data_IF_388833898592
#
_entry.id   IF_388833898592
#
_cell.length_a   1.000
_cell.length_b   1.000
_cell.length_c   1.000
_cell.angle_alpha   90.00
_cell.angle_beta   90.00
_cell.angle_gamma   90.00
#
_symmetry.space_group_name_H-M   'P 1'
#
loop_
_entity.id
_entity.type
_entity.pdbx_description
1 polymer ?
#
# COMPACT_ATOMS: atom_id res chain seq x y z
N UNK A 1 -11.53 15.62 15.32
CA UNK A 1 -10.09 15.19 15.04
C UNK A 1 -10.49 13.84 13.37
N UNK A 2 -9.12 14.29 12.53
CA UNK A 2 -8.97 13.31 11.61
C UNK A 2 -7.55 12.72 11.57
N UNK A 3 -6.79 12.33 12.51
CA UNK A 3 -6.16 11.21 12.63
C UNK A 3 -6.14 9.76 12.60
N UNK A 4 -5.57 9.25 11.61
CA UNK A 4 -5.41 7.47 12.05
C UNK A 4 -4.41 7.40 13.14
N UNK A 5 -5.14 6.31 13.49
CA UNK A 5 -4.19 5.44 14.93
C UNK A 5 -3.61 4.45 14.70
N UNK A 6 -2.25 4.15 14.46
CA UNK A 6 -1.65 2.53 13.71
C UNK A 6 -1.70 1.80 14.84
N UNK A 7 -1.92 0.78 14.96
CA UNK A 7 -1.02 -1.07 15.97
C UNK A 7 -0.60 -1.29 15.04
N UNK A 8 0.64 -1.99 16.18
CA UNK A 8 1.75 -3.02 14.95
C UNK A 8 0.69 -4.78 14.89
N UNK A 9 0.72 -5.11 13.56
CA UNK A 9 0.56 -6.32 13.58
C UNK A 9 1.24 -7.07 13.05
N UNK A 10 1.25 -8.25 13.11
CA UNK A 10 2.42 -9.58 13.25
C UNK A 10 2.13 -9.96 11.29
N UNK A 11 3.66 -9.79 11.12
CA UNK A 11 4.06 -10.34 9.31
C UNK A 11 3.36 -11.24 9.21
N UNK A 12 3.12 -11.76 7.90
CA UNK A 12 2.86 -13.48 7.81
C UNK A 12 4.01 -14.19 7.31
N UNK A 13 4.63 -15.32 8.33
CA UNK A 13 5.78 -15.73 8.26
C UNK A 13 6.94 -15.54 10.02
N UNK A 14 6.05 -14.66 10.78
CA UNK A 14 7.19 -13.83 11.60
C UNK A 14 6.61 -14.60 12.90
N UNK A 15 6.20 -14.12 13.96
CA UNK A 15 6.28 -14.80 15.11
C UNK A 15 4.72 -14.99 16.36
N UNK A 16 4.03 -14.41 14.88
CA UNK A 16 2.61 -14.66 15.54
C UNK A 16 1.64 -14.72 14.15
N UNK A 17 0.36 -15.24 14.25
CA UNK A 17 -0.50 -15.24 13.27
C UNK A 17 -0.65 -14.37 12.45
N UNK A 18 -0.58 -14.34 11.44
CA UNK A 18 -0.62 -12.64 10.48
C UNK A 18 -1.96 -11.91 10.99
N UNK A 19 -1.54 -10.29 11.03
CA UNK A 19 -2.53 -9.32 11.26
C UNK A 19 -3.19 -9.84 12.67
N UNK A 20 -2.96 -10.62 13.59
CA UNK A 20 -2.73 -10.89 15.37
C UNK A 20 -2.06 -9.55 15.60
N UNK A 21 -2.32 -8.75 16.69
CA UNK A 21 -2.03 -7.69 17.61
C UNK A 21 -0.64 -8.12 17.89
N UNK A 22 0.67 -7.92 17.88
CA UNK A 22 1.86 -7.97 18.50
C UNK A 22 2.10 -7.27 20.09
N UNK A 23 2.64 -8.29 20.84
CA UNK A 23 2.62 -7.71 22.35
C UNK A 23 2.16 -6.73 22.47
N UNK A 24 3.69 -5.80 22.02
CA UNK A 24 3.59 -4.69 22.37
C UNK A 24 3.27 -3.48 22.24
N UNK A 25 2.00 -4.39 21.26
CA UNK A 25 1.15 -2.54 20.30
C UNK A 25 0.09 -2.10 21.53
N UNK A 26 0.08 -0.98 21.22
CA UNK A 26 -1.27 -0.31 22.03
C UNK A 26 -2.40 -0.76 21.10
N UNK A 27 -3.24 -0.63 22.08
CA UNK A 27 -4.81 -1.15 21.33
C UNK A 27 -6.28 -0.63 22.09
N UNK A 28 -7.05 -1.16 21.54
CA UNK A 28 -8.39 -0.45 21.65
C UNK A 28 -9.86 0.16 20.72
N UNK A 29 -10.36 0.75 20.76
CA UNK A 29 -11.29 0.90 20.03
C UNK A 29 -11.21 2.74 19.14
N UNK A 30 -9.94 3.26 19.98
CA UNK A 30 -9.31 4.23 19.15
C UNK A 30 -7.92 3.94 18.17
N UNK A 31 -8.01 2.46 17.79
CA UNK A 31 -6.70 2.12 17.04
C UNK A 31 -7.75 2.10 15.81
N UNK A 32 -7.34 2.58 14.22
CA UNK A 32 -8.18 2.82 13.37
C UNK A 32 -7.67 1.86 12.77
N UNK A 33 -6.43 1.22 12.26
CA UNK A 33 -6.15 0.63 11.41
C UNK A 33 -4.78 -0.04 11.47
N UNK A 34 -3.74 -1.05 10.60
CA UNK A 34 -2.81 -1.90 11.48
C UNK A 34 -1.58 -1.77 10.37
N UNK A 35 -0.63 -1.98 10.58
CA UNK A 35 0.36 -2.36 9.79
C UNK A 35 1.15 -3.50 10.02
N UNK A 36 2.71 -4.09 9.65
CA UNK A 36 3.53 -5.15 9.92
C UNK A 36 4.48 -3.84 10.62
N UNK A 37 3.98 -4.91 12.71
CA UNK A 37 5.29 -4.10 12.93
C UNK A 37 6.59 -4.80 13.57
N UNK A 38 6.92 -5.73 12.79
CA UNK A 38 8.01 -6.56 12.82
C UNK A 38 8.37 -7.21 11.28
N UNK A 39 9.35 -7.79 11.75
CA UNK A 39 10.27 -8.08 10.42
C UNK A 39 9.84 -7.11 8.70
N UNK A 40 9.92 -5.93 9.12
CA UNK A 40 9.78 -5.18 7.89
C UNK A 40 11.18 -4.80 7.52
N UNK A 41 11.43 -4.81 6.08
CA UNK A 41 12.34 -4.71 5.24
C UNK A 41 12.31 -3.38 4.89
N UNK A 42 13.72 -2.89 5.28
CA UNK A 42 14.04 -0.98 5.25
C UNK A 42 15.28 -0.82 5.46
N UNK A 43 15.55 0.07 4.87
CA UNK A 43 17.07 0.59 5.13
C UNK A 43 17.52 0.86 6.54
N UNK A 44 18.75 0.92 6.50
CA UNK A 44 19.31 0.75 7.44
C UNK A 44 20.15 -0.41 8.69
N UNK A 45 20.59 -0.43 9.42
CA UNK A 45 21.33 -1.19 10.87
C UNK A 45 22.53 -2.54 9.97
N UNK A 46 22.05 -3.19 8.53
CA UNK A 46 23.35 -3.39 8.03
C UNK A 46 22.76 -4.88 8.04
N UNK A 47 21.90 -5.50 8.69
CA UNK A 47 21.55 -7.16 8.95
C UNK A 47 21.09 -8.23 7.80
N UNK A 48 20.83 -7.08 6.79
CA UNK A 48 20.08 -8.06 5.57
C UNK A 48 21.08 -7.86 4.35
N UNK A 49 22.25 -7.21 3.74
CA UNK A 49 22.94 -7.38 2.75
C UNK A 49 24.19 -7.39 3.33
N UNK A 50 25.03 -8.42 2.77
CA UNK A 50 26.66 -7.96 3.26
C UNK A 50 27.01 -7.05 3.11
N UNK A 51 28.63 -6.42 3.78
CA UNK A 51 29.02 -5.53 3.12
C UNK A 51 28.99 -4.72 4.49
N UNK A 52 30.30 -3.35 4.48
CA UNK A 52 30.65 -2.45 5.42
C UNK A 52 30.03 -0.98 5.12
N UNK A 53 29.84 -0.67 3.58
CA UNK A 53 28.84 0.25 3.68
C UNK A 53 27.75 0.93 4.41
N UNK A 54 27.47 1.66 4.96
CA UNK A 54 26.25 2.15 6.06
C UNK A 54 25.25 2.66 4.73
N UNK A 55 25.44 3.51 3.51
CA UNK A 55 25.14 3.58 2.39
C UNK A 55 24.45 2.47 1.44
N UNK A 56 24.62 1.41 2.00
CA UNK A 56 24.19 0.36 1.60
C UNK A 56 23.70 -0.41 2.25
N UNK A 57 23.39 0.18 3.55
CA UNK A 57 22.26 -1.08 4.38
C UNK A 57 21.10 -0.87 4.18
N UNK A 58 20.81 -2.19 4.43
CA UNK A 58 19.65 -2.79 4.04
C UNK A 58 19.15 -3.74 5.93
N UNK A 59 18.26 -3.47 6.58
CA UNK A 59 17.89 -4.61 7.69
C UNK A 59 16.38 -5.43 7.12
N UNK A 60 16.64 -6.84 7.63
CA UNK A 60 15.37 -7.68 7.54
C UNK A 60 14.47 -7.75 8.91
N UNK A 61 15.05 -6.68 9.96
CA UNK A 61 14.45 -7.23 11.90
C UNK A 61 13.67 -5.88 12.33
N UNK A 62 13.23 -4.83 11.22
CA UNK A 62 12.83 -3.70 11.95
C UNK A 62 11.37 -4.11 12.68
N UNK A 63 11.15 -3.25 13.50
CA UNK A 63 9.68 -3.51 13.64
C UNK A 63 9.16 -2.35 15.10
N UNK A 64 7.97 -2.53 15.59
CA UNK A 64 7.44 -1.48 16.65
C UNK A 64 6.24 -0.80 15.45
N UNK A 65 5.26 -0.27 16.41
CA UNK A 65 4.32 0.62 15.97
C UNK A 65 4.60 1.59 14.64
N UNK A 66 6.56 2.06 14.78
CA UNK A 66 6.64 3.00 13.62
C UNK A 66 7.04 2.01 12.23
N UNK A 67 7.33 0.89 12.31
CA UNK A 67 7.44 0.01 11.14
C UNK A 67 6.04 0.14 10.72
N UNK A 68 4.84 -0.23 11.35
CA UNK A 68 3.51 -0.23 11.45
C UNK A 68 2.41 1.32 10.49
N UNK A 69 3.34 2.12 10.77
CA UNK A 69 3.10 3.71 10.80
C UNK A 69 2.55 3.87 9.53
N UNK A 70 3.88 3.67 8.65
CA UNK A 70 4.18 4.36 7.38
C UNK A 70 4.07 3.42 6.12
N UNK A 71 3.26 1.91 6.60
CA UNK A 71 2.70 1.23 5.89
C UNK A 71 1.50 2.01 5.11
N UNK A 72 0.58 2.08 6.70
CA UNK A 72 -0.47 2.98 6.54
C UNK A 72 -0.54 4.58 5.64
N UNK A 73 0.49 4.89 6.48
CA UNK A 73 0.65 6.42 5.84
C UNK A 73 0.55 6.49 4.29
N UNK A 74 1.28 5.06 3.68
CA UNK A 74 1.84 5.33 2.01
C UNK A 74 0.16 4.66 1.37
N UNK A 75 -0.63 3.89 2.04
CA UNK A 75 -1.91 3.46 1.73
C UNK A 75 -2.72 4.71 1.77
N UNK A 76 -2.70 5.62 2.42
CA UNK A 76 -3.28 6.80 2.48
C UNK A 76 -2.71 7.63 1.43
N UNK A 77 -1.55 7.68 1.41
CA UNK A 77 -1.11 8.39 0.05
C UNK A 77 -1.75 8.20 -1.19
N UNK A 78 -1.54 6.59 -1.83
CA UNK A 78 -2.36 6.19 -2.50
C UNK A 78 -3.90 6.73 -2.68
N UNK A 79 -4.65 6.08 -1.88
CA UNK A 79 -6.44 6.76 -1.89
C UNK A 79 -6.10 8.23 -2.29
N UNK A 80 -5.59 9.44 -2.08
CA UNK A 80 -5.56 10.55 -1.99
C UNK A 80 -5.11 10.67 -3.22
N UNK A 81 -4.01 9.87 -3.90
CA UNK A 81 -3.62 9.86 -5.26
C UNK A 81 -3.99 10.13 -6.28
N UNK A 82 -5.19 8.63 -5.97
CA UNK A 82 -6.37 8.17 -7.08
C UNK A 82 -7.54 9.34 -6.65
N UNK A 83 -7.99 9.73 -5.56
CA UNK A 83 -9.08 10.62 -5.48
C UNK A 83 -8.53 11.69 -6.56
N UNK A 84 -7.44 12.63 -6.51
CA UNK A 84 -7.05 13.82 -7.21
C UNK A 84 -7.21 13.28 -8.64
N UNK A 85 -7.14 12.18 -9.28
CA UNK A 85 -7.16 11.61 -10.22
C UNK A 85 -8.59 11.66 -11.06
N UNK A 86 -9.27 11.61 -9.95
CA UNK A 86 -10.66 11.36 -10.29
C UNK A 86 -11.85 11.69 -9.93
N UNK A 87 -11.97 12.35 -8.47
CA UNK A 87 -13.03 12.44 -8.00
C UNK A 87 -12.57 13.71 -6.87
N UNK A 88 -11.32 14.25 -7.13
CA UNK A 88 -10.62 15.38 -6.21
C UNK A 88 -10.17 14.81 -4.70
N UNK A 89 -10.01 15.91 -3.92
CA UNK A 89 -9.34 15.91 -2.72
C UNK A 89 -9.98 15.40 -2.01
N UNK A 90 -9.53 13.62 -1.04
CA UNK A 90 -9.95 14.05 0.12
C UNK A 90 -9.78 14.27 1.47
N UNK A 91 -10.70 14.38 2.22
CA UNK A 91 -10.64 14.60 3.64
C UNK A 91 -10.04 13.69 4.51
N UNK A 92 -8.66 13.62 5.74
CA UNK A 92 -8.49 13.16 6.19
C UNK A 92 -9.49 11.69 7.37
N UNK A 93 -10.48 12.55 7.13
CA UNK A 93 -11.90 11.61 7.44
C UNK A 93 -12.28 10.40 6.57
N UNK A 94 -12.46 10.96 5.29
CA UNK A 94 -12.98 9.87 4.51
C UNK A 94 -11.71 8.97 3.82
N UNK A 95 -10.49 9.57 3.77
CA UNK A 95 -9.39 8.32 4.26
C UNK A 95 -9.50 7.38 4.63
N UNK A 96 -9.37 7.93 6.06
CA UNK A 96 -9.70 6.89 7.03
C UNK A 96 -10.81 5.88 7.35
N UNK A 97 -12.13 6.57 6.85
CA UNK A 97 -13.08 5.37 6.85
C UNK A 97 -13.05 4.57 5.25
N UNK A 98 -12.33 5.09 4.99
CA UNK A 98 -12.67 3.92 3.62
C UNK A 98 -11.63 3.00 3.65
N UNK A 99 -9.71 3.77 4.04
CA UNK A 99 -9.39 1.95 4.72
C UNK A 99 -9.75 1.27 5.55
N UNK A 100 -10.32 1.38 6.38
CA UNK A 100 -11.38 1.13 7.46
C UNK A 100 -12.36 -0.01 6.90
N UNK A 101 -13.04 0.98 5.95
CA UNK A 101 -13.52 -0.23 5.38
C UNK A 101 -13.67 -1.21 4.52
N UNK A 102 -12.47 -0.96 3.79
CA UNK A 102 -11.98 -1.89 2.86
C UNK A 102 -10.55 -2.46 3.05
N UNK A 103 -10.37 -2.60 4.31
CA UNK A 103 -9.24 -3.28 5.37
C UNK A 103 -9.38 -4.47 5.35
N UNK A 104 -8.08 -5.68 5.21
CA UNK A 104 -8.15 -6.65 5.45
C UNK A 104 -8.39 -7.12 7.00
N UNK A 105 -9.36 -7.73 7.46
CA UNK A 105 -10.14 -7.73 8.81
C UNK A 105 -8.65 -7.89 9.72
N UNK A 106 -8.97 -7.53 11.10
CA UNK A 106 -7.87 -8.15 12.22
C UNK A 106 -7.76 -9.78 12.22
N UNK A 107 -6.97 -10.14 12.76
CA UNK A 107 -6.54 -11.79 13.08
C UNK A 107 -7.03 -11.31 15.03
N UNK A 108 -8.35 -11.74 15.66
CA UNK A 108 -8.59 -11.65 16.34
C UNK A 108 -8.11 -12.92 17.79
N UNK A 109 -7.14 -13.86 17.16
CA UNK A 109 -6.73 -15.09 17.92
C UNK A 109 -6.09 -14.25 19.01
N UNK A 110 -5.47 -12.89 19.20
CA UNK A 110 -4.62 -12.51 20.30
C UNK A 110 -5.44 -11.51 20.47
N UNK A 111 -6.17 -11.32 21.99
CA UNK A 111 -6.70 -10.13 21.94
C UNK A 111 -6.52 -8.47 22.39
N UNK A 112 -7.11 -7.78 21.59
CA UNK A 112 -6.93 -6.28 21.44
C UNK A 112 -7.37 -5.88 20.30
N UNK A 113 -7.94 -4.75 19.68
CA UNK A 113 -8.25 -4.33 18.92
C UNK A 113 -7.02 -3.15 18.34
N UNK A 114 -6.56 -3.46 17.09
CA UNK A 114 -5.85 -2.83 16.33
C UNK A 114 -5.95 -2.06 14.86
N UNK A 115 -7.59 -2.98 14.52
CA UNK A 115 -8.17 -2.32 13.16
C UNK A 115 -6.97 -3.13 11.90
N UNK A 116 -8.34 -3.36 10.95
CA UNK A 116 -7.63 -3.96 9.58
C UNK A 116 -6.21 -3.43 9.20
N UNK A 117 -5.95 -4.35 8.12
CA UNK A 117 -4.61 -3.92 7.21
C UNK A 117 -5.14 -3.60 6.15
N UNK A 118 -4.86 -2.12 5.38
CA UNK A 118 -5.02 -1.64 4.57
C UNK A 118 -5.01 -2.50 3.59
N UNK A 119 -5.92 -2.05 2.39
CA UNK A 119 -5.97 -3.25 1.13
C UNK A 119 -6.45 -2.37 0.19
N UNK A 120 -5.18 -2.27 -0.59
CA UNK A 120 -5.47 -0.60 -1.88
C UNK A 120 -6.08 -1.25 -2.83
N UNK A 121 -6.16 -2.79 -3.01
CA UNK A 121 -7.37 -3.33 -4.35
C UNK A 121 -8.32 -3.20 -4.17
N UNK A 122 -9.30 -2.92 -2.77
CA UNK A 122 -10.28 -2.69 -2.55
C UNK A 122 -10.84 -1.36 -2.27
N UNK A 123 -9.44 -0.57 -1.41
CA UNK A 123 -9.49 0.99 -1.44
C UNK A 123 -9.58 1.59 -2.54
N UNK A 124 -8.71 1.38 -3.87
CA UNK A 124 -8.82 2.49 -5.13
C UNK A 124 -9.20 1.13 -6.01
N UNK A 125 -10.45 0.91 -6.13
CA UNK A 125 -10.62 0.57 -7.42
C UNK A 125 -10.81 0.69 -8.69
N UNK A 126 -9.59 0.15 -9.45
CA UNK A 126 -9.38 0.88 -10.60
C UNK A 126 -10.59 0.88 -11.81
N UNK A 127 -11.26 1.63 -11.71
CA UNK A 127 -11.89 2.48 -13.02
C UNK A 127 -11.37 2.15 -14.08
N UNK A 128 -11.67 1.72 -15.07
CA UNK A 128 -11.30 1.76 -16.20
C UNK A 128 -10.79 2.92 -16.96
N UNK A 129 -9.60 3.01 -17.37
CA UNK A 129 -9.26 4.69 -17.72
C UNK A 129 -10.00 4.62 -19.02
N UNK A 130 -10.94 5.40 -19.19
CA UNK A 130 -11.46 5.66 -20.21
C UNK A 130 -10.86 5.55 -21.59
N UNK A 131 -11.05 4.70 -22.34
CA UNK A 131 -10.28 4.20 -23.80
C UNK A 131 -10.47 2.76 -24.30
N UNK A 132 -10.57 1.92 -23.51
CA UNK A 132 -10.81 0.64 -24.14
C UNK A 132 -12.25 0.05 -23.79
N UNK A 133 -13.12 0.80 -23.32
CA UNK A 133 -14.70 0.24 -23.07
C UNK A 133 -15.33 0.43 -24.66
N UNK A 134 -14.43 0.44 -25.55
CA UNK A 134 -14.68 0.47 -27.00
C UNK A 134 -14.12 -0.36 -27.87
N UNK A 135 -13.96 -1.67 -27.47
CA UNK A 135 -13.64 -2.80 -28.75
C UNK A 135 -14.95 -3.54 -28.16
N UNK A 136 -15.44 -4.23 -29.73
CA UNK A 136 -16.84 -4.91 -29.85
C UNK A 136 -15.97 -6.87 -28.98
N UNK A 137 -17.01 -6.83 -28.23
CA UNK A 137 -16.90 -8.19 -27.82
C UNK A 137 -16.11 -9.22 -28.65
N UNK A 138 -15.14 -10.18 -28.40
CA UNK A 138 -14.14 -10.67 -29.11
C UNK A 138 -14.96 -12.12 -27.70
N UNK A 139 -16.06 -12.76 -28.03
CA UNK A 139 -16.52 -14.28 -27.82
C UNK A 139 -15.08 -15.46 -28.37
N UNK A 140 -14.77 -16.11 -27.27
CA UNK A 140 -14.50 -16.89 -27.39
C UNK A 140 -12.50 -16.74 -26.95
N UNK A 141 -11.74 -17.13 -26.07
CA UNK A 141 -10.84 -18.19 -25.56
C UNK A 141 -10.31 -18.25 -24.38
N UNK A 142 -11.04 -19.08 -24.02
CA UNK A 142 -10.29 -19.83 -22.46
C UNK A 142 -8.68 -20.30 -23.26
N UNK A 143 -7.58 -19.71 -22.81
CA UNK A 143 -6.40 -19.75 -23.20
C UNK A 143 -5.59 -19.21 -22.70
N UNK A 144 -5.00 -19.90 -21.55
CA UNK A 144 -3.89 -19.56 -20.40
C UNK A 144 -2.99 -19.16 -21.68
N UNK A 145 -2.40 -17.91 -21.42
CA UNK A 145 -1.17 -16.77 -21.68
C UNK A 145 -1.36 -15.45 -21.49
N UNK A 146 -2.08 -14.83 -21.16
CA UNK A 146 -1.70 -13.44 -20.42
C UNK A 146 -1.77 -12.64 -19.17
N UNK A 147 -0.68 -13.61 -19.17
CA UNK A 147 0.36 -12.85 -17.98
C UNK A 147 1.23 -11.67 -18.41
N UNK A 148 1.75 -12.24 -19.81
CA UNK A 148 2.99 -11.71 -20.02
C UNK A 148 2.74 -10.68 -20.99
N UNK A 149 1.77 -10.24 -21.54
CA UNK A 149 1.10 -8.81 -22.17
C UNK A 149 0.79 -7.30 -21.13
N UNK A 150 -0.10 -8.14 -20.45
CA UNK A 150 -0.70 -6.62 -19.32
C UNK A 150 1.00 -6.25 -18.66
N UNK A 151 1.97 -6.79 -18.39
CA UNK A 151 2.83 -5.91 -17.96
C UNK A 151 3.82 -5.07 -18.73
N UNK A 152 3.81 -5.35 -20.14
CA UNK A 152 4.27 -4.52 -21.13
C UNK A 152 3.58 -3.07 -21.43
N UNK A 153 2.26 -3.13 -21.53
CA UNK A 153 1.27 -2.23 -21.63
C UNK A 153 1.52 -1.51 -21.17
N UNK A 154 1.35 -1.45 -19.04
CA UNK A 154 1.36 -0.80 -18.31
C UNK A 154 3.10 -0.11 -17.94
N UNK A 155 4.24 -0.45 -18.54
CA UNK A 155 5.37 0.24 -18.47
C UNK A 155 5.36 1.45 -19.65
N UNK A 156 5.00 0.92 -20.57
CA UNK A 156 4.94 1.96 -22.13
C UNK A 156 3.79 3.12 -21.67
N UNK A 157 2.96 2.90 -21.04
CA UNK A 157 2.12 3.83 -20.51
C UNK A 157 2.69 4.76 -19.55
N UNK A 158 3.56 4.47 -18.62
CA UNK A 158 4.55 5.25 -17.37
C UNK A 158 5.46 5.63 -17.82
N UNK A 159 5.94 5.27 -19.36
CA UNK A 159 7.08 5.58 -19.90
C UNK A 159 6.49 7.02 -20.49
N UNK A 160 5.07 7.36 -21.51
CA UNK A 160 4.98 8.08 -22.49
C UNK A 160 4.20 9.19 -21.22
N UNK A 161 3.85 8.92 -20.22
CA UNK A 161 3.41 10.06 -19.00
C UNK A 161 4.57 10.95 -18.50
N UNK A 162 5.69 9.90 -18.42
CA UNK A 162 6.76 10.72 -17.60
C UNK A 162 7.80 11.53 -18.53
N UNK A 163 7.65 11.15 -19.90
CA UNK A 163 8.46 11.60 -21.08
C UNK A 163 7.71 13.29 -21.46
N UNK A 164 6.25 13.14 -21.02
CA UNK A 164 5.65 14.46 -21.38
C UNK A 164 5.77 15.71 -20.22
N UNK A 165 6.13 15.11 -19.28
CA UNK A 165 6.00 15.62 -18.05
C UNK A 165 7.55 16.27 -18.13
N UNK A 166 8.52 15.57 -18.78
CA UNK A 166 10.11 16.23 -18.35
C UNK A 166 10.17 17.48 -19.52
N UNK A 167 9.61 16.85 -20.51
CA UNK A 167 9.50 18.04 -21.67
C UNK A 167 8.88 19.20 -21.31
N UNK A 168 7.76 19.21 -20.94
CA UNK A 168 6.95 20.60 -20.40
C UNK A 168 8.35 22.19 -19.77
N UNK A 169 9.11 21.55 -19.16
CA UNK A 169 9.98 21.57 -18.15
C UNK A 169 11.06 22.69 -18.72
N UNK A 170 11.60 22.40 -20.13
CA UNK A 170 12.31 23.03 -20.73
C UNK A 170 12.10 24.23 -21.50
N UNK A 171 11.38 24.86 -21.86
CA UNK A 171 10.41 25.76 -22.73
C UNK A 171 10.09 26.60 -21.79
N UNK A 172 10.29 26.91 -20.73
CA UNK A 172 10.03 28.22 -19.86
C UNK A 172 11.24 28.32 -18.51
N UNK A 173 12.64 28.91 -19.61
CA UNK A 173 13.73 29.95 -19.25
C UNK A 173 13.81 30.76 -20.46
#
# INVERSE_FOLDING_TARGET
SGAIIVGAGAAPGCTAPPRSRLWFSTYGSRVDLQGWGECVVTAGYGDKQGGGDPDEWYTGIFGGTSSASPIVAGAAAAVQGQALATSGVLTPAQIRERLVATGTPQNMSVVGQIGPLPNLALAVPISPVGGLAELPDVADSAGRNYVAIAGLAAAALVALSAGTWYARRRWVR
#
